data_IF_091713000306
#
_entry.id   IF_091713000306
#
_cell.length_a   1.000
_cell.length_b   1.000
_cell.length_c   1.000
_cell.angle_alpha   90.00
_cell.angle_beta   90.00
_cell.angle_gamma   90.00
#
_symmetry.space_group_name_H-M   'P 1'
#
loop_
_entity.id
_entity.type
_entity.pdbx_description
1 polymer ?
#
# COMPACT_ATOMS: atom_id res chain seq x y z
N UNK A 1 13.85 -33.74 5.07
CA UNK A 1 13.87 -32.09 4.28
C UNK A 1 12.49 -31.68 4.30
N UNK A 2 11.38 -31.97 3.92
CA UNK A 2 10.10 -31.58 3.56
C UNK A 2 9.44 -31.34 4.40
N UNK A 3 9.29 -31.50 6.08
CA UNK A 3 8.62 -30.78 7.01
C UNK A 3 8.81 -29.38 7.42
N UNK A 4 9.89 -28.84 6.80
CA UNK A 4 10.80 -27.20 7.21
C UNK A 4 9.61 -26.45 6.33
N UNK A 5 9.21 -26.60 5.44
CA UNK A 5 8.41 -26.41 4.30
C UNK A 5 7.07 -25.89 4.98
N UNK A 6 6.32 -27.09 5.64
CA UNK A 6 4.97 -26.93 6.08
C UNK A 6 5.40 -26.22 7.97
N UNK A 7 5.85 -26.80 8.12
CA UNK A 7 6.03 -25.63 9.48
C UNK A 7 6.14 -24.06 9.38
N UNK A 8 7.00 -23.88 8.21
CA UNK A 8 7.53 -22.53 7.95
C UNK A 8 6.40 -21.39 7.49
N UNK A 9 5.54 -22.34 6.45
CA UNK A 9 3.92 -21.78 6.35
C UNK A 9 3.44 -21.47 7.50
N UNK A 10 3.01 -22.29 8.04
CA UNK A 10 2.33 -22.07 9.07
C UNK A 10 2.32 -21.25 10.14
N UNK A 11 3.78 -20.98 10.56
CA UNK A 11 4.25 -19.85 11.65
C UNK A 11 4.68 -18.24 10.50
N UNK A 12 4.34 -18.18 9.09
CA UNK A 12 4.13 -17.37 8.51
C UNK A 12 2.74 -16.60 8.11
N UNK A 13 1.30 -17.77 8.55
CA UNK A 13 0.45 -17.49 8.48
C UNK A 13 -0.29 -17.38 9.98
N UNK A 14 0.46 -17.73 11.09
CA UNK A 14 -0.23 -17.43 12.36
C UNK A 14 0.64 -16.05 12.53
N UNK A 15 1.19 -15.34 12.48
CA UNK A 15 2.08 -14.08 12.45
C UNK A 15 1.04 -13.11 11.19
N UNK A 16 0.73 -13.65 10.60
CA UNK A 16 -0.41 -13.05 9.37
C UNK A 16 -1.61 -12.89 10.03
N UNK A 17 -2.43 -14.12 10.61
CA UNK A 17 -3.17 -14.05 11.54
C UNK A 17 -3.30 -12.91 12.75
N UNK A 18 -2.17 -12.94 13.38
CA UNK A 18 -2.30 -12.16 14.91
C UNK A 18 -2.07 -11.14 14.06
N UNK A 19 -1.32 -10.22 13.24
CA UNK A 19 -1.56 -8.77 12.58
C UNK A 19 -2.81 -8.32 12.23
N UNK A 20 -3.61 -9.37 11.31
CA UNK A 20 -4.60 -9.22 10.30
C UNK A 20 -6.11 -8.89 12.30
N UNK A 21 -5.60 -9.89 13.02
CA UNK A 21 -6.85 -9.62 14.54
C UNK A 21 -6.72 -8.08 15.05
N UNK A 22 -5.22 -7.70 14.87
CA UNK A 22 -4.58 -6.62 16.00
C UNK A 22 -4.90 -5.45 14.94
N UNK A 23 -5.35 -5.18 13.52
CA UNK A 23 -5.84 -4.19 12.55
C UNK A 23 -7.24 -4.15 12.89
N UNK A 24 -8.05 -5.44 12.47
CA UNK A 24 -9.47 -5.49 12.95
C UNK A 24 -10.06 -4.76 14.14
N UNK A 25 -9.16 -5.01 15.33
CA UNK A 25 -9.85 -4.45 16.82
C UNK A 25 -9.41 -3.29 16.99
N UNK A 26 -8.56 -2.37 16.23
CA UNK A 26 -8.74 -1.10 16.51
C UNK A 26 -9.25 -0.32 15.55
N UNK A 27 -10.09 0.51 16.35
CA UNK A 27 -11.32 1.56 15.46
C UNK A 27 -9.93 2.39 14.41
N UNK A 28 -9.44 2.88 15.64
CA UNK A 28 -8.55 4.00 14.80
C UNK A 28 -7.60 3.71 13.34
N UNK A 29 -7.30 2.53 13.03
CA UNK A 29 -7.06 2.06 11.60
C UNK A 29 -8.01 2.26 10.80
N UNK A 30 -9.35 2.21 11.05
CA UNK A 30 -10.21 2.35 10.30
C UNK A 30 -10.53 3.91 9.34
N UNK A 31 -10.31 4.44 10.15
CA UNK A 31 -10.64 6.01 10.28
C UNK A 31 -10.15 6.46 8.96
N UNK A 32 -8.77 6.43 8.74
CA UNK A 32 -8.09 6.74 7.69
C UNK A 32 -8.27 6.45 6.16
N UNK A 33 -9.08 5.40 6.17
CA UNK A 33 -9.25 4.48 5.31
C UNK A 33 -10.37 4.78 4.55
N UNK A 34 -11.27 5.28 5.72
CA UNK A 34 -13.23 5.61 5.12
C UNK A 34 -12.79 7.22 4.56
N UNK A 35 -12.27 8.15 5.24
CA UNK A 35 -12.30 9.70 4.83
C UNK A 35 -11.81 9.62 3.79
N UNK A 36 -10.88 9.79 3.04
CA UNK A 36 -10.34 9.87 1.89
C UNK A 36 -11.35 9.48 0.89
N UNK A 37 -11.31 8.28 1.02
CA UNK A 37 -12.89 7.82 -0.17
C UNK A 37 -13.91 8.52 -0.29
N UNK A 38 -14.38 8.70 0.79
CA UNK A 38 -15.95 9.66 1.29
C UNK A 38 -15.85 11.17 0.64
N UNK A 39 -14.72 12.14 1.19
CA UNK A 39 -14.24 13.36 0.33
C UNK A 39 -14.15 13.20 -0.84
N UNK A 40 -12.93 12.48 -1.73
CA UNK A 40 -13.38 11.95 -3.12
C UNK A 40 -14.42 11.80 -3.55
N UNK A 41 -15.51 10.67 -3.35
CA UNK A 41 -16.63 10.63 -3.64
C UNK A 41 -17.55 11.73 -3.76
N UNK A 42 -17.46 12.66 -2.34
CA UNK A 42 -18.52 13.75 -2.40
C UNK A 42 -17.93 14.80 -3.69
N UNK A 43 -16.23 15.01 -3.43
CA UNK A 43 -15.70 16.11 -4.44
C UNK A 43 -16.32 16.36 -5.65
N UNK A 44 -16.16 14.90 -6.26
CA UNK A 44 -16.53 14.23 -7.65
C UNK A 44 -17.92 14.69 -7.87
N UNK A 45 -19.20 14.22 -6.81
CA UNK A 45 -20.68 14.22 -6.99
C UNK A 45 -21.06 16.20 -6.86
N UNK A 46 -20.01 16.85 -6.26
CA UNK A 46 -20.11 18.03 -6.46
C UNK A 46 -19.66 18.79 -7.85
N UNK A 47 -18.27 18.26 -8.17
CA UNK A 47 -17.71 18.70 -9.54
C UNK A 47 -19.16 18.34 -10.54
N UNK A 48 -19.09 17.26 -10.72
CA UNK A 48 -20.38 17.04 -11.71
C UNK A 48 -21.36 17.45 -11.58
N UNK A 49 -22.04 18.12 -10.39
CA UNK A 49 -23.28 19.07 -10.37
C UNK A 49 -22.92 20.41 -10.29
N UNK A 50 -22.01 20.59 -10.35
CA UNK A 50 -21.54 22.14 -10.45
C UNK A 50 -21.53 22.33 -12.12
N UNK A 51 -20.45 21.40 -12.48
CA UNK A 51 -19.65 21.76 -14.27
C UNK A 51 -20.15 21.05 -15.15
N UNK A 52 -21.25 20.05 -14.93
CA UNK A 52 -22.21 19.29 -16.10
C UNK A 52 -21.18 18.16 -16.22
N UNK A 53 -20.02 17.75 -16.00
CA UNK A 53 -19.15 15.97 -16.56
C UNK A 53 -18.14 17.11 -17.33
N UNK A 54 -18.12 18.40 -17.75
CA UNK A 54 -17.57 18.85 -19.29
C UNK A 54 -16.16 19.12 -18.94
N UNK A 55 -15.77 19.34 -17.60
CA UNK A 55 -14.02 19.70 -17.11
C UNK A 55 -13.44 18.47 -17.48
N UNK A 56 -13.82 16.81 -17.56
CA UNK A 56 -13.94 15.89 -17.00
C UNK A 56 -13.63 14.88 -18.32
N UNK A 57 -13.79 15.10 -19.12
CA UNK A 57 -13.81 14.70 -20.24
C UNK A 57 -12.57 14.15 -21.14
N UNK A 58 -12.16 13.00 -21.31
CA UNK A 58 -10.83 12.69 -21.49
C UNK A 58 -9.74 12.67 -20.64
N UNK A 59 -10.35 12.89 -19.34
CA UNK A 59 -9.46 12.57 -18.01
C UNK A 59 -9.55 11.62 -17.13
N UNK A 60 -10.95 10.71 -17.19
CA UNK A 60 -11.56 9.91 -16.25
C UNK A 60 -10.67 8.56 -16.11
N UNK A 61 -9.83 8.20 -17.17
CA UNK A 61 -8.27 7.14 -16.76
C UNK A 61 -7.76 7.55 -15.88
N UNK A 62 -7.06 9.00 -15.99
CA UNK A 62 -6.35 9.72 -15.63
C UNK A 62 -6.54 9.66 -13.67
N UNK A 63 -7.99 10.55 -13.67
CA UNK A 63 -9.01 10.33 -12.21
C UNK A 63 -8.92 8.95 -11.78
N UNK A 64 -9.18 7.98 -12.53
CA UNK A 64 -9.26 6.60 -11.82
C UNK A 64 -8.01 6.00 -10.98
N UNK A 65 -6.71 6.57 -11.54
CA UNK A 65 -5.60 5.94 -11.43
C UNK A 65 -4.92 6.91 -10.15
N UNK A 66 -4.91 8.17 -10.18
CA UNK A 66 -5.05 9.25 -9.12
C UNK A 66 -5.87 8.35 -8.04
N UNK A 67 -6.52 8.18 -8.35
CA UNK A 67 -7.86 7.62 -6.79
C UNK A 67 -7.48 6.46 -6.43
N UNK A 68 -6.85 5.18 -7.17
CA UNK A 68 -6.42 4.34 -6.76
C UNK A 68 -4.33 4.70 -6.23
N UNK A 69 -3.90 5.42 -6.56
CA UNK A 69 -2.23 5.80 -6.08
C UNK A 69 -2.89 6.45 -5.00
N UNK A 70 -3.41 7.27 -4.71
CA UNK A 70 -4.14 7.94 -3.15
C UNK A 70 -4.42 7.32 -2.06
N UNK A 71 -4.83 5.59 -2.66
CA UNK A 71 -5.14 5.24 -1.28
C UNK A 71 -4.06 4.27 -0.87
N UNK A 72 -2.96 4.51 -1.70
CA UNK A 72 -1.54 3.72 -1.63
C UNK A 72 -1.13 3.72 -0.06
N UNK A 73 -0.98 5.20 0.03
CA UNK A 73 -0.14 5.65 1.39
C UNK A 73 -1.12 5.48 2.49
N UNK A 74 -2.37 4.63 2.26
CA UNK A 74 -3.17 4.33 4.02
C UNK A 74 -2.44 3.13 4.67
N UNK A 75 -1.45 2.70 3.95
CA UNK A 75 -1.08 1.72 4.47
C UNK A 75 0.29 1.80 5.35
N UNK A 76 0.76 3.02 5.04
CA UNK A 76 1.71 3.27 5.49
C UNK A 76 1.42 3.77 7.38
N UNK A 77 0.83 4.43 7.59
CA UNK A 77 0.63 4.24 9.39
C UNK A 77 0.70 2.81 9.90
N UNK A 78 -0.49 1.26 9.40
CA UNK A 78 0.23 0.34 9.19
C UNK A 78 1.21 -0.25 9.82
N UNK A 79 2.27 -0.04 8.71
CA UNK A 79 3.43 -0.50 8.51
C UNK A 79 4.45 -0.10 9.38
N UNK A 80 4.26 1.68 9.68
CA UNK A 80 5.28 2.40 10.74
C UNK A 80 4.66 1.95 12.31
N UNK A 81 3.89 1.42 12.32
CA UNK A 81 3.35 1.15 13.84
C UNK A 81 4.14 -0.48 13.89
N UNK A 82 3.96 -1.07 12.85
CA UNK A 82 4.40 -2.49 12.69
C UNK A 82 6.00 -2.58 13.36
N UNK A 83 6.79 -1.84 13.10
CA UNK A 83 8.34 -2.47 14.12
C UNK A 83 8.29 -1.10 15.20
N UNK A 84 8.15 -0.30 14.76
CA UNK A 84 8.19 1.05 15.68
C UNK A 84 7.83 1.11 16.63
N UNK A 85 6.52 0.87 16.36
CA UNK A 85 5.48 0.69 17.31
C UNK A 85 5.63 -0.45 18.44
N UNK A 86 6.22 -1.90 18.03
CA UNK A 86 6.88 -2.94 19.08
C UNK A 86 8.10 -2.31 19.79
N UNK A 87 9.00 -1.30 18.75
CA UNK A 87 9.86 -0.64 19.89
C UNK A 87 9.71 -0.01 20.74
N UNK A 88 8.26 0.99 20.82
CA UNK A 88 7.78 1.99 21.47
C UNK A 88 6.43 0.97 22.91
N UNK A 89 7.09 -0.08 22.47
CA UNK A 89 6.07 -0.93 23.68
C UNK A 89 7.27 -1.90 24.09
N UNK A 90 8.69 -1.53 23.81
CA UNK A 90 9.84 -2.43 24.33
C UNK A 90 9.26 -4.18 23.97
N UNK A 91 8.34 -4.95 23.24
CA UNK A 91 8.56 -5.90 22.85
C UNK A 91 9.14 -5.81 21.74
N UNK A 92 10.06 -5.63 20.95
CA UNK A 92 10.94 -5.86 19.67
C UNK A 92 12.08 -6.83 19.82
N UNK A 93 12.42 -6.42 21.48
CA UNK A 93 14.01 -7.57 21.86
C UNK A 93 12.90 -9.08 21.90
N UNK A 94 11.79 -8.99 22.39
CA UNK A 94 11.06 -10.31 22.60
C UNK A 94 10.94 -11.54 21.12
N UNK A 95 11.03 -9.59 20.10
CA UNK A 95 10.45 -10.46 19.01
C UNK A 95 11.62 -10.89 18.09
N UNK A 96 12.68 -10.47 18.35
CA UNK A 96 14.47 -11.08 18.02
C UNK A 96 14.60 -12.39 18.26
N UNK A 97 14.18 -12.29 19.95
CA UNK A 97 14.45 -13.44 20.25
C UNK A 97 13.33 -14.81 20.25
N UNK A 98 12.73 -14.60 19.22
CA UNK A 98 11.48 -15.35 18.59
C UNK A 98 12.07 -16.21 17.82
N UNK A 99 12.32 -17.23 17.43
CA UNK A 99 12.63 -18.54 16.21
C UNK A 99 12.06 -17.99 15.11
N UNK A 100 11.65 -17.48 14.49
CA UNK A 100 11.15 -17.16 13.49
C UNK A 100 12.17 -15.75 12.54
N UNK A 101 12.42 -16.20 11.42
CA UNK A 101 12.96 -15.62 10.77
C UNK A 101 12.84 -14.51 10.44
N UNK A 102 13.54 -13.39 10.12
CA UNK A 102 13.98 -11.97 9.86
C UNK A 102 12.84 -12.13 8.95
N UNK A 103 13.24 -13.00 7.57
CA UNK A 103 12.23 -12.59 6.33
C UNK A 103 11.16 -12.79 6.48
N UNK A 104 10.73 -14.28 7.20
CA UNK A 104 9.06 -14.50 7.29
C UNK A 104 8.63 -13.39 8.36
N UNK A 105 9.06 -13.09 9.43
CA UNK A 105 8.28 -11.74 9.79
C UNK A 105 8.00 -10.74 9.10
N UNK A 106 9.02 -10.08 8.20
CA UNK A 106 8.96 -8.91 7.44
C UNK A 106 7.87 -9.41 6.25
N UNK A 107 8.17 -10.37 5.58
CA UNK A 107 6.77 -10.91 4.79
C UNK A 107 5.50 -11.31 5.19
N UNK A 108 5.57 -11.61 6.45
CA UNK A 108 4.06 -11.95 7.12
C UNK A 108 3.41 -10.79 7.53
N UNK A 109 4.04 -9.36 8.13
CA UNK A 109 3.71 -8.17 8.46
C UNK A 109 2.80 -7.78 6.69
N UNK A 110 4.03 -7.66 5.98
CA UNK A 110 3.81 -6.71 4.96
C UNK A 110 2.25 -7.49 3.86
N UNK A 111 2.31 -8.92 3.93
CA UNK A 111 1.28 -9.63 3.87
C UNK A 111 -0.11 -9.37 4.38
N UNK A 112 0.42 -8.94 5.53
CA UNK A 112 -1.20 -8.18 6.78
C UNK A 112 -1.43 -7.26 6.24
N UNK A 113 -0.72 -6.19 5.97
CA UNK A 113 -1.03 -4.81 5.68
C UNK A 113 -1.17 -4.48 4.30
N UNK A 114 -0.85 -4.61 3.45
CA UNK A 114 -1.22 -4.53 1.90
C UNK A 114 -2.84 -4.89 1.56
N UNK A 115 -3.42 -6.10 1.98
CA UNK A 115 -5.05 -6.58 1.57
C UNK A 115 -5.75 -4.97 2.02
N UNK A 116 -5.69 -4.24 2.96
CA UNK A 116 -6.17 -3.11 3.38
C UNK A 116 -6.12 -1.87 2.16
N UNK A 117 -4.75 -1.43 1.93
CA UNK A 117 -4.89 -0.02 0.87
C UNK A 117 -5.30 -1.10 -0.36
N UNK A 118 -4.70 -1.81 -0.79
CA UNK A 118 -5.57 -2.96 -1.71
C UNK A 118 -6.88 -2.85 -2.03
N UNK A 119 -7.27 -3.48 -1.26
CA UNK A 119 -8.96 -3.28 -1.05
C UNK A 119 -9.39 -1.60 -1.40
N UNK A 120 -9.10 -1.09 -0.66
CA UNK A 120 -9.82 0.59 -0.52
C UNK A 120 -9.72 1.11 -2.10
N UNK A 121 -8.27 0.67 -2.37
CA UNK A 121 -7.91 1.01 -4.01
C UNK A 121 -8.82 0.43 -5.07
N UNK A 122 -9.13 -0.78 -4.94
CA UNK A 122 -9.91 -1.56 -5.85
C UNK A 122 -11.36 -0.97 -6.17
N UNK A 123 -11.80 -0.84 -4.41
CA UNK A 123 -13.35 -0.59 -4.40
C UNK A 123 -13.03 1.02 -5.19
N UNK A 124 -12.57 1.69 -4.44
CA UNK A 124 -12.65 3.34 -5.00
C UNK A 124 -12.47 3.49 -6.24
N UNK A 125 -11.72 2.52 -7.28
CA UNK A 125 -11.68 2.41 -8.80
C UNK A 125 -12.55 1.54 -9.28
N UNK A 126 -13.49 0.56 -8.74
CA UNK A 126 -14.48 -0.05 -9.05
C UNK A 126 -15.54 0.78 -9.07
N UNK A 127 -15.76 1.39 -7.85
CA UNK A 127 -17.34 2.59 -8.13
C UNK A 127 -17.08 3.65 -8.72
N UNK A 128 -15.53 4.35 -9.19
CA UNK A 128 -15.41 4.85 -10.16
C UNK A 128 -16.00 4.78 -11.89
N UNK A 129 -15.23 3.25 -11.86
CA UNK A 129 -15.21 3.09 -13.16
C UNK A 129 -16.36 2.50 -13.54
N UNK A 130 -17.51 1.90 -12.63
CA UNK A 130 -18.81 1.78 -12.43
C UNK A 130 -19.64 3.20 -13.04
N UNK A 131 -19.38 3.96 -12.53
CA UNK A 131 -19.76 5.58 -12.86
C UNK A 131 -19.34 6.01 -13.96
N UNK A 132 -18.60 5.58 -14.69
CA UNK A 132 -18.03 6.36 -15.74
C UNK A 132 -17.58 5.22 -16.76
N UNK A 133 -19.05 4.39 -17.62
CA UNK A 133 -18.42 3.66 -18.73
C UNK A 133 -17.88 3.51 -19.69
N UNK A 134 -17.07 4.75 -20.07
CA UNK A 134 -16.85 5.34 -21.38
C UNK A 134 -15.05 5.04 -20.95
N UNK A 135 -14.72 4.40 -19.55
CA UNK A 135 -13.44 4.32 -19.63
C UNK A 135 -13.10 3.11 -20.39
N UNK A 136 -11.70 2.91 -21.55
CA UNK A 136 -11.33 2.09 -21.73
C UNK A 136 -11.01 0.51 -20.87
N UNK A 137 -11.21 -0.12 -20.69
CA UNK A 137 -10.73 -1.78 -20.35
C UNK A 137 -9.20 -1.46 -20.45
N UNK A 138 -8.62 -1.13 -21.02
CA UNK A 138 -6.97 -1.06 -21.17
C UNK A 138 -6.23 -0.04 -20.01
N UNK A 139 -7.17 0.81 -20.19
CA UNK A 139 -7.03 2.31 -18.99
C UNK A 139 -7.29 1.82 -17.47
N UNK A 140 -8.72 1.17 -17.40
CA UNK A 140 -9.02 0.70 -15.91
C UNK A 140 -7.93 -0.06 -15.45
N UNK A 141 -7.31 -1.07 -16.76
CA UNK A 141 -6.15 -2.38 -16.08
C UNK A 141 -5.01 -1.78 -15.66
N UNK A 142 -4.83 -0.63 -16.75
CA UNK A 142 -3.46 0.28 -16.45
C UNK A 142 -3.64 0.85 -15.21
N UNK A 143 -4.62 1.55 -14.66
CA UNK A 143 -5.39 2.09 -13.31
C UNK A 143 -4.49 1.45 -12.40
N UNK A 144 -5.49 -0.05 -12.17
CA UNK A 144 -5.50 -0.99 -11.07
C UNK A 144 -4.25 -1.26 -10.87
N UNK A 145 -3.08 -1.91 -12.40
CA UNK A 145 -1.98 -2.03 -11.79
C UNK A 145 -1.28 -1.19 -11.18
N UNK A 146 -1.09 0.04 -11.47
CA UNK A 146 -0.52 1.28 -10.98
C UNK A 146 -0.63 1.47 -9.53
N UNK A 147 -2.01 1.19 -9.14
CA UNK A 147 -2.16 1.49 -7.78
C UNK A 147 -1.75 0.28 -6.94
N UNK A 148 -1.58 -0.75 -7.54
CA UNK A 148 -1.02 -2.20 -6.64
C UNK A 148 0.60 -1.87 -6.62
N UNK A 149 0.91 -1.23 -7.83
CA UNK A 149 2.22 -1.01 -7.26
C UNK A 149 3.16 -0.10 -6.81
N UNK A 150 1.99 1.09 -6.25
CA UNK A 150 1.71 2.84 -5.21
C UNK A 150 1.83 1.64 -4.21
N UNK A 151 1.03 1.03 -3.66
CA UNK A 151 0.39 0.21 -2.72
C UNK A 151 2.05 -0.63 -2.40
N UNK A 152 2.53 -1.73 -2.90
CA UNK A 152 3.49 -2.16 -2.55
C UNK A 152 4.84 -1.31 -2.34
N UNK A 153 5.24 -0.35 -3.22
CA UNK A 153 5.70 0.66 -3.07
C UNK A 153 6.03 1.22 -1.77
N UNK A 154 4.77 2.17 -1.72
CA UNK A 154 4.63 2.83 -0.06
C UNK A 154 4.37 2.22 0.84
N UNK A 155 4.17 0.51 0.79
CA UNK A 155 3.84 -0.11 2.62
C UNK A 155 5.10 -0.74 2.55
N UNK A 156 6.00 -1.37 1.69
CA UNK A 156 7.54 -2.03 1.72
C UNK A 156 8.10 -0.78 2.29
N UNK A 157 8.91 -0.09 1.55
CA UNK A 157 9.34 1.26 2.15
C UNK A 157 9.05 1.64 3.77
N UNK A 158 7.61 1.99 3.86
CA UNK A 158 7.32 2.31 5.29
C UNK A 158 7.54 1.19 6.58
N UNK A 159 7.12 -0.41 5.84
CA UNK A 159 7.76 -0.99 7.06
C UNK A 159 9.43 -1.18 7.02
N UNK A 160 10.03 -0.75 5.51
CA UNK A 160 11.13 -0.74 5.88
C UNK A 160 12.24 0.52 7.09
N UNK A 161 11.68 1.52 7.16
CA UNK A 161 11.61 2.78 7.36
C UNK A 161 11.13 2.35 9.19
N UNK A 162 9.98 1.98 9.48
CA UNK A 162 9.71 1.60 10.57
C UNK A 162 10.76 0.49 11.30
N UNK A 163 11.31 0.14 11.01
CA UNK A 163 12.53 -0.53 11.48
C UNK A 163 13.81 0.49 12.04
N UNK A 164 14.32 1.23 10.98
CA UNK A 164 14.93 2.59 11.28
C UNK A 164 14.36 4.02 12.40
N UNK A 165 13.37 4.00 12.36
CA UNK A 165 13.13 4.94 13.64
C UNK A 165 12.88 4.41 14.27
N UNK A 166 12.44 5.66 15.93
CA UNK A 166 12.26 5.59 17.21
C UNK A 166 10.72 5.33 17.19
N UNK A 167 10.17 5.78 16.31
CA UNK A 167 8.63 6.51 17.02
C UNK A 167 7.38 6.17 15.63
N UNK A 168 6.43 5.47 15.98
CA UNK A 168 5.13 5.56 14.73
C UNK A 168 5.02 6.83 14.13
N UNK A 169 4.91 7.81 14.92
CA UNK A 169 4.90 9.24 13.94
C UNK A 169 6.28 9.17 13.25
N UNK A 170 7.47 9.20 13.46
CA UNK A 170 8.47 9.43 12.42
C UNK A 170 8.48 9.09 11.78
N UNK A 171 8.01 7.56 11.58
CA UNK A 171 7.60 6.62 10.88
C UNK A 171 6.93 6.78 9.72
N UNK A 172 5.65 6.98 10.14
CA UNK A 172 4.62 7.64 9.17
C UNK A 172 4.84 8.93 8.17
N UNK A 173 5.13 10.07 9.01
CA UNK A 173 5.58 11.44 8.45
C UNK A 173 6.78 11.02 7.73
N UNK A 174 7.68 10.41 7.80
CA UNK A 174 8.99 10.14 6.76
C UNK A 174 8.13 9.33 5.48
N UNK A 175 7.40 8.32 5.34
CA UNK A 175 6.49 7.39 4.26
C UNK A 175 5.87 8.91 3.12
N UNK A 176 5.34 9.80 4.30
CA UNK A 176 4.99 10.62 3.36
C UNK A 176 5.37 11.33 2.09
N UNK A 177 7.16 11.36 2.14
CA UNK A 177 7.52 11.93 1.58
C UNK A 177 7.81 11.01 0.20
N UNK A 178 7.51 9.66 0.47
CA UNK A 178 7.70 9.14 -0.78
C UNK A 178 6.52 9.13 -1.64
N UNK A 179 5.55 9.52 -1.09
CA UNK A 179 4.02 9.84 -2.03
C UNK A 179 3.73 10.75 -2.41
N UNK A 180 4.70 12.42 -2.20
CA UNK A 180 4.38 13.24 -3.03
C UNK A 180 5.38 13.16 -4.97
N UNK A 181 6.44 12.32 -4.46
CA UNK A 181 7.31 11.86 -5.96
C UNK A 181 6.54 10.84 -6.60
N UNK A 182 5.75 10.11 -6.15
CA UNK A 182 5.02 9.23 -6.24
C UNK A 182 3.42 9.50 -7.52
N UNK A 183 2.86 10.85 -6.87
CA UNK A 183 2.16 11.50 -6.87
C UNK A 183 2.03 12.50 -8.38
N UNK A 184 3.31 12.92 -8.45
CA UNK A 184 3.71 13.89 -9.49
C UNK A 184 4.58 13.02 -10.02
N UNK A 185 4.77 11.64 -10.28
CA UNK A 185 5.45 11.00 -11.41
C UNK A 185 4.06 11.05 -12.15
N UNK A 186 2.90 9.86 -11.58
CA UNK A 186 1.38 9.93 -12.06
C UNK A 186 1.11 11.04 -12.64
N UNK A 187 1.27 12.16 -11.97
CA UNK A 187 0.42 13.53 -12.91
C UNK A 187 1.69 13.69 -14.17
N UNK A 188 2.57 13.68 -14.24
CA UNK A 188 3.66 13.89 -15.50
C UNK A 188 4.03 12.69 -16.86
N UNK A 189 3.21 11.57 -16.05
CA UNK A 189 3.50 10.28 -16.96
C UNK A 189 2.34 9.60 -17.13
N UNK A 190 0.83 10.20 -16.56
CA UNK A 190 -0.47 9.64 -16.67
C UNK A 190 -0.70 8.83 -18.54
N UNK A 191 -0.59 9.80 -19.15
CA UNK A 191 -0.94 8.98 -20.67
C UNK A 191 -0.08 8.40 -21.23
N UNK A 192 0.75 8.30 -21.12
CA UNK A 192 2.31 7.36 -21.55
C UNK A 192 1.66 6.18 -20.48
N UNK A 193 0.99 5.88 -18.99
CA UNK A 193 0.96 4.97 -18.60
C UNK A 193 -0.32 4.40 -19.06
N UNK A 194 -1.33 5.05 -19.62
CA UNK A 194 -2.66 4.47 -19.78
C UNK A 194 -2.88 4.38 -21.25
N UNK A 195 -2.12 4.55 -22.09
CA UNK A 195 -2.04 4.41 -23.81
C UNK A 195 -1.62 3.01 -23.72
N UNK A 196 -1.24 2.19 -22.61
CA UNK A 196 -0.98 0.92 -22.60
C UNK A 196 -0.82 -0.20 -21.64
N UNK A 197 -0.42 -1.33 -21.60
CA UNK A 197 -0.39 -2.07 -20.33
C UNK A 197 1.30 -2.70 -20.41
N UNK A 198 2.16 -2.13 -21.25
CA UNK A 198 3.51 -2.40 -21.17
C UNK A 198 4.40 -1.95 -19.59
N UNK A 199 3.73 -0.39 -19.58
CA UNK A 199 4.43 -0.27 -18.53
C UNK A 199 3.80 -0.20 -17.27
N UNK A 200 2.97 -0.07 -17.30
CA UNK A 200 2.10 -0.51 -15.69
C UNK A 200 2.32 -2.15 -14.92
N UNK A 201 2.51 -2.98 -15.97
CA UNK A 201 3.02 -4.33 -15.92
C UNK A 201 4.41 -4.44 -15.06
N UNK A 202 5.41 -3.20 -16.36
CA UNK A 202 7.04 -2.91 -15.77
C UNK A 202 7.15 -2.45 -14.09
N UNK A 203 6.26 -1.44 -13.80
CA UNK A 203 5.85 -1.16 -12.68
C UNK A 203 5.22 -1.84 -11.68
N UNK A 204 4.98 -2.61 -11.60
CA UNK A 204 4.32 -3.66 -10.67
C UNK A 204 5.49 -4.08 -10.90
N UNK A 205 6.46 -4.94 -12.00
CA UNK A 205 7.21 -5.68 -11.82
C UNK A 205 8.73 -4.55 -10.51
N UNK A 206 8.87 -4.12 -11.03
CA UNK A 206 9.64 -3.39 -10.49
C UNK A 206 9.56 -2.61 -8.56
N UNK A 207 8.23 -2.33 -8.56
CA UNK A 207 7.61 -2.36 -7.14
C UNK A 207 7.64 -3.76 -6.30
N UNK A 208 7.41 -4.73 -7.34
CA UNK A 208 8.12 -6.29 -6.42
C UNK A 208 9.44 -6.45 -5.70
N UNK A 209 10.00 -5.96 -7.04
CA UNK A 209 11.76 -6.19 -6.71
C UNK A 209 12.13 -5.59 -5.86
N UNK A 210 11.87 -3.86 -5.32
CA UNK A 210 11.74 -3.03 -4.67
C UNK A 210 11.43 -3.63 -3.03
N UNK A 211 10.24 -4.20 -3.11
CA UNK A 211 9.43 -5.33 -1.94
C UNK A 211 10.71 -5.97 -1.14
N UNK A 212 10.98 -6.75 -2.38
CA UNK A 212 12.20 -7.91 -2.14
C UNK A 212 13.40 -6.94 -1.62
N UNK A 213 13.84 -6.43 -2.32
CA UNK A 213 15.16 -5.41 -1.71
C UNK A 213 14.91 -4.85 -0.35
N UNK A 214 14.15 -4.57 -0.14
CA UNK A 214 13.61 -3.85 1.53
C UNK A 214 13.43 -4.82 2.13
N UNK A 215 12.99 -6.11 2.02
CA UNK A 215 12.88 -7.33 3.05
C UNK A 215 14.46 -7.58 2.94
N UNK A 216 15.42 -7.50 2.52
CA UNK A 216 16.78 -8.03 2.32
C UNK A 216 17.46 -7.18 3.51
N UNK A 217 17.22 -5.94 2.86
CA UNK A 217 18.07 -4.41 3.55
C UNK A 217 17.26 -5.04 5.09
N UNK A 218 15.78 -4.78 5.25
CA UNK A 218 15.77 -4.85 6.90
C UNK A 218 16.10 -6.38 7.27
N UNK A 219 16.15 -7.58 6.71
CA UNK A 219 16.99 -8.48 7.72
C UNK A 219 18.34 -8.06 7.83
N UNK A 220 18.34 -7.87 7.32
CA UNK A 220 20.49 -7.25 7.76
C UNK A 220 20.11 -6.28 8.92
N UNK A 221 19.74 -5.48 8.61
CA UNK A 221 19.01 -4.36 9.89
C UNK A 221 18.71 -4.88 11.37
N UNK A 222 17.62 -5.74 11.08
CA UNK A 222 17.21 -6.65 12.42
C UNK A 222 18.66 -7.46 13.04
N UNK A 223 19.40 -8.45 12.34
CA UNK A 223 20.49 -9.12 12.57
C UNK A 223 21.35 -8.01 13.05
N UNK A 224 21.69 -6.59 13.01
CA UNK A 224 22.70 -6.02 13.37
C UNK A 224 21.79 -5.38 14.49
N UNK A 225 20.54 -5.26 14.98
CA UNK A 225 20.41 -5.05 16.73
C UNK A 225 20.63 -5.63 17.50
#
# INVERSE_FOLDING_TARGET
MTNNCGEAASLMLHVFRHELRLIFRDPRFWVPFIIPPVILAASQGIAVSRYGGQIMEGMEGYMMLLLGCLMAPMGSPLAGDSFAGERERNSLELLQLSPIAPARLFWGKLLAIVPFPVGFALLAQFVYWASHPDISTVAALASILGALSAVFLTTSFSLMLSLRVKTVRAAAHISLFVVVPLLLLVQLFHETFLAGLFIPVVTLFVSLAFSVLTAILSMRKFVSM
#
